data_IF_724292703918
#
_entry.id   IF_724292703918
#
_cell.length_a   1.000
_cell.length_b   1.000
_cell.length_c   1.000
_cell.angle_alpha   90.00
_cell.angle_beta   90.00
_cell.angle_gamma   90.00
#
_symmetry.space_group_name_H-M   'P 1'
#
loop_
_entity.id
_entity.type
_entity.pdbx_description
1 polymer ?
#
# COMPACT_ATOMS: atom_id res chain seq x y z
N UNK A 1 1.64 30.23 -16.46
CA UNK A 1 2.28 29.17 -16.55
C UNK A 1 3.52 28.42 -15.95
N UNK A 2 3.90 29.20 -15.01
CA UNK A 2 4.36 28.45 -13.82
C UNK A 2 4.22 27.18 -13.23
N UNK A 3 2.66 27.13 -12.93
CA UNK A 3 2.46 25.91 -12.16
C UNK A 3 2.23 24.97 -13.20
N UNK A 4 2.46 24.78 -14.45
CA UNK A 4 2.48 23.40 -15.46
C UNK A 4 3.69 22.88 -15.17
N UNK A 5 4.74 23.85 -15.10
CA UNK A 5 6.00 23.29 -15.20
C UNK A 5 6.19 22.92 -13.82
N UNK A 6 6.01 23.44 -12.71
CA UNK A 6 5.91 22.68 -11.61
C UNK A 6 5.08 21.48 -11.68
N UNK A 7 4.32 21.24 -12.00
CA UNK A 7 3.39 19.60 -12.28
C UNK A 7 3.99 18.95 -12.91
N UNK A 8 5.15 18.83 -14.27
CA UNK A 8 5.43 17.80 -14.89
C UNK A 8 6.90 17.21 -14.39
N UNK A 9 7.14 18.83 -13.43
CA UNK A 9 8.52 18.25 -12.73
C UNK A 9 7.86 17.32 -11.60
N UNK A 10 7.19 17.57 -10.73
CA UNK A 10 6.49 16.44 -9.98
C UNK A 10 5.72 15.43 -10.31
N UNK A 11 5.56 15.29 -11.51
CA UNK A 11 5.29 14.34 -12.22
C UNK A 11 6.40 12.64 -12.56
N UNK A 12 7.27 14.15 -13.10
CA UNK A 12 9.00 13.19 -13.13
C UNK A 12 8.94 12.56 -12.55
N UNK A 13 9.37 13.49 -10.76
CA UNK A 13 9.92 12.70 -9.55
C UNK A 13 8.99 11.86 -9.29
N UNK A 14 7.74 11.55 -9.39
CA UNK A 14 7.15 10.35 -9.09
C UNK A 14 7.23 9.38 -9.75
N UNK A 15 7.28 9.37 -10.97
CA UNK A 15 7.89 8.50 -12.29
C UNK A 15 9.10 7.99 -11.53
N UNK A 16 10.18 8.37 -11.34
CA UNK A 16 11.14 8.10 -10.88
C UNK A 16 10.88 7.33 -9.82
N UNK A 17 10.23 8.20 -8.55
CA UNK A 17 10.34 7.29 -7.05
C UNK A 17 9.45 5.79 -7.68
N UNK A 18 8.48 5.56 -8.57
CA UNK A 18 7.90 4.88 -8.69
C UNK A 18 8.30 3.28 -9.49
N UNK A 19 9.43 3.87 -10.33
CA UNK A 19 10.70 2.76 -10.84
C UNK A 19 11.65 2.46 -9.87
N UNK A 20 11.93 3.12 -8.64
CA UNK A 20 12.59 2.89 -7.85
C UNK A 20 12.40 1.80 -6.98
N UNK A 21 10.96 2.42 -6.69
CA UNK A 21 10.30 1.33 -5.60
C UNK A 21 10.32 -0.16 -6.82
N UNK A 22 9.73 -0.18 -7.80
CA UNK A 22 9.73 -1.03 -8.38
C UNK A 22 10.96 -2.34 -8.39
N UNK A 23 12.14 -1.20 -8.91
CA UNK A 23 13.47 -2.17 -8.95
C UNK A 23 13.61 -2.83 -7.52
N UNK A 24 13.44 -1.76 -6.47
CA UNK A 24 13.29 -2.34 -4.92
C UNK A 24 12.78 -3.64 -4.37
N UNK A 25 11.60 -3.74 -5.25
CA UNK A 25 10.48 -4.98 -5.04
C UNK A 25 11.08 -6.15 -5.48
N UNK A 26 11.72 -5.85 -7.14
CA UNK A 26 12.31 -7.11 -7.70
C UNK A 26 13.13 -7.68 -7.18
N UNK A 27 14.49 -6.28 -6.28
CA UNK A 27 15.81 -7.29 -5.51
C UNK A 27 15.36 -7.72 -4.33
N UNK A 28 13.95 -7.44 -3.64
CA UNK A 28 13.50 -8.42 -2.60
C UNK A 28 12.56 -9.19 -2.89
N UNK A 29 12.43 -9.97 -4.05
CA UNK A 29 11.57 -11.01 -4.29
C UNK A 29 12.64 -11.89 -4.82
N UNK A 30 14.19 -11.46 -5.57
CA UNK A 30 15.04 -12.14 -5.94
C UNK A 30 15.33 -12.50 -4.46
N UNK A 31 15.85 -11.95 -3.23
CA UNK A 31 16.18 -12.24 -1.93
C UNK A 31 15.01 -13.31 -1.12
N UNK A 32 14.00 -13.13 -1.19
CA UNK A 32 13.13 -14.06 -1.03
C UNK A 32 13.37 -15.40 -1.11
N UNK A 33 13.04 -15.91 -2.50
CA UNK A 33 13.76 -17.12 -3.18
C UNK A 33 14.90 -17.64 -2.64
N UNK A 34 15.94 -16.63 -2.54
CA UNK A 34 17.58 -17.01 -2.09
C UNK A 34 17.35 -17.73 -0.51
N UNK A 35 16.95 -16.99 0.58
CA UNK A 35 16.67 -17.81 1.35
C UNK A 35 15.56 -18.60 1.75
N UNK A 36 14.44 -18.82 0.74
CA UNK A 36 13.49 -20.30 0.41
C UNK A 36 14.45 -20.92 0.26
N UNK A 37 15.02 -20.67 -0.91
CA UNK A 37 16.39 -22.25 -1.16
C UNK A 37 17.71 -22.78 0.03
N UNK A 38 17.91 -21.40 0.53
CA UNK A 38 18.70 -22.02 1.84
C UNK A 38 17.80 -22.76 2.73
N UNK A 39 16.99 -22.37 3.42
CA UNK A 39 15.88 -23.28 4.42
C UNK A 39 15.48 -24.28 3.65
N UNK A 40 15.15 -24.71 2.84
CA UNK A 40 15.67 -26.04 1.98
C UNK A 40 16.37 -26.48 2.03
N UNK A 41 17.62 -26.33 1.88
CA UNK A 41 18.95 -26.52 1.55
C UNK A 41 19.73 -27.10 3.11
N UNK A 42 19.12 -26.11 4.33
CA UNK A 42 19.66 -26.51 5.56
C UNK A 42 18.80 -27.82 6.03
N UNK A 43 17.85 -28.22 5.31
CA UNK A 43 17.58 -29.44 6.08
C UNK A 43 18.34 -30.38 5.90
N UNK A 44 18.68 -29.83 4.87
CA UNK A 44 19.73 -31.51 5.19
C UNK A 44 21.28 -31.07 4.68
N UNK A 45 21.92 -29.53 4.12
CA UNK A 45 23.34 -29.70 4.58
C UNK A 45 23.45 -28.37 6.36
N UNK A 46 24.61 -29.33 6.59
CA UNK A 46 24.80 -28.78 7.81
C UNK A 46 25.69 -27.17 7.50
N UNK A 47 25.95 -27.12 6.39
CA UNK A 47 26.96 -25.92 5.66
C UNK A 47 25.30 -24.89 5.74
N UNK A 48 24.85 -25.31 4.51
CA UNK A 48 23.48 -24.20 4.64
C UNK A 48 22.68 -24.05 5.95
N UNK A 49 22.44 -24.91 7.20
CA UNK A 49 21.84 -25.00 8.09
C UNK A 49 22.68 -23.49 8.93
N UNK A 50 23.60 -23.55 8.70
CA UNK A 50 25.09 -22.77 9.62
C UNK A 50 24.61 -21.15 8.57
N UNK A 51 24.83 -21.41 7.30
CA UNK A 51 24.04 -20.14 7.07
C UNK A 51 22.43 -19.49 7.05
N UNK A 52 22.08 -20.43 7.19
CA UNK A 52 20.58 -19.84 7.66
C UNK A 52 20.40 -19.38 9.17
N UNK A 53 20.96 -20.24 10.33
CA UNK A 53 21.26 -19.70 11.59
C UNK A 53 21.52 -18.30 11.68
N UNK A 54 22.95 -18.56 11.15
CA UNK A 54 23.34 -17.20 10.96
C UNK A 54 22.81 -16.03 10.51
N UNK A 55 22.06 -16.60 9.12
CA UNK A 55 21.00 -15.22 8.81
C UNK A 55 19.75 -14.73 9.34
N UNK A 56 19.01 -16.04 10.28
CA UNK A 56 18.33 -15.62 11.32
C UNK A 56 18.49 -15.06 12.70
N UNK A 57 19.96 -15.23 13.03
CA UNK A 57 20.66 -14.62 14.22
C UNK A 57 20.44 -12.73 13.91
N UNK A 58 21.24 -12.55 12.56
CA UNK A 58 20.84 -11.85 11.95
C UNK A 58 19.78 -10.38 11.72
N UNK A 59 19.04 -11.57 11.16
CA UNK A 59 17.32 -11.15 11.20
C UNK A 59 16.75 -10.34 12.43
N UNK A 60 17.57 -11.31 13.67
CA UNK A 60 16.88 -10.69 14.78
C UNK A 60 17.42 -10.06 15.95
N UNK A 61 18.77 -9.67 15.55
CA UNK A 61 19.53 -9.03 16.29
C UNK A 61 19.49 -7.51 16.01
N UNK A 62 19.64 -6.74 17.08
CA UNK A 62 19.42 -5.25 17.10
C UNK A 62 20.56 -4.85 16.88
N UNK A 63 20.71 -4.13 15.49
CA UNK A 63 22.00 -3.05 15.08
C UNK A 63 22.19 -1.90 15.82
N UNK A 64 23.13 -1.22 15.36
CA UNK A 64 23.94 0.13 16.27
C UNK A 64 22.23 0.65 16.67
N UNK A 65 21.29 1.17 15.76
CA UNK A 65 20.57 2.09 15.92
C UNK A 65 19.32 1.28 17.12
N UNK A 66 19.55 0.13 17.69
CA UNK A 66 18.46 -0.58 18.44
C UNK A 66 17.63 -1.30 17.74
N UNK A 67 17.30 -1.28 16.48
CA UNK A 67 16.15 -2.16 15.66
C UNK A 67 16.93 -3.50 14.95
N UNK A 68 16.02 -4.47 14.83
CA UNK A 68 16.29 -5.29 14.10
C UNK A 68 15.97 -4.98 12.84
N UNK A 69 16.59 -5.83 11.74
CA UNK A 69 16.31 -5.89 10.62
C UNK A 69 14.77 -6.31 10.37
N UNK A 70 14.43 -7.87 11.40
CA UNK A 70 13.00 -7.72 11.00
C UNK A 70 11.99 -6.80 11.73
N UNK A 71 12.58 -5.77 12.50
CA UNK A 71 11.37 -4.71 12.51
C UNK A 71 11.51 -3.65 11.63
N UNK A 72 12.96 -3.24 11.14
CA UNK A 72 12.64 -2.26 10.01
C UNK A 72 12.16 -2.77 8.61
N UNK A 73 11.67 -4.18 8.27
CA UNK A 73 11.26 -4.59 7.23
C UNK A 73 9.63 -4.48 7.58
N UNK A 74 9.37 -5.11 8.79
CA UNK A 74 7.99 -4.47 9.54
C UNK A 74 7.97 -3.45 9.25
N UNK A 75 8.84 -2.07 9.97
CA UNK A 75 8.30 -1.17 9.04
C UNK A 75 7.99 -0.30 8.25
N UNK A 76 8.81 -0.79 6.90
CA UNK A 76 8.67 -1.08 6.05
C UNK A 76 7.17 -1.29 4.99
N UNK A 77 6.59 -2.71 5.46
CA UNK A 77 5.70 -3.34 4.78
C UNK A 77 4.47 -2.23 5.57
N UNK A 78 4.27 -1.90 7.15
CA UNK A 78 3.76 -0.72 7.30
C UNK A 78 3.46 0.28 6.65
N UNK A 79 4.45 1.03 5.51
CA UNK A 79 4.51 2.36 5.13
C UNK A 79 3.86 1.81 3.83
N UNK A 80 4.33 0.35 3.22
CA UNK A 80 3.90 0.26 2.01
C UNK A 80 2.12 0.14 1.57
N UNK A 81 1.62 -0.43 3.22
CA UNK A 81 0.44 -0.52 2.95
C UNK A 81 -0.46 0.94 3.38
N UNK A 82 0.51 1.76 4.19
CA UNK A 82 -0.02 3.23 4.23
C UNK A 82 -0.36 3.72 2.87
N UNK A 83 1.00 3.84 1.85
CA UNK A 83 1.00 4.21 0.44
C UNK A 83 -0.19 4.03 -0.20
N UNK A 84 -0.06 2.07 -0.36
CA UNK A 84 -1.00 1.82 -0.75
C UNK A 84 -2.50 1.87 -0.47
N UNK A 85 -2.93 2.42 0.39
CA UNK A 85 -4.03 3.04 1.10
C UNK A 85 -4.46 4.32 1.16
N UNK A 86 -3.22 5.13 0.86
CA UNK A 86 -3.55 6.49 -0.03
C UNK A 86 -3.31 6.71 -1.39
N UNK A 87 -3.07 5.91 -2.03
CA UNK A 87 -3.25 6.03 -3.44
C UNK A 87 -4.72 5.33 -3.86
N UNK A 88 -5.08 4.05 -2.95
CA UNK A 88 -6.54 3.70 -3.35
C UNK A 88 -7.26 5.25 -3.11
N UNK A 89 -7.59 5.85 -1.98
CA UNK A 89 -7.83 7.56 -1.70
C UNK A 89 -7.90 8.33 -2.60
N UNK A 90 -6.60 8.52 -3.88
CA UNK A 90 -6.18 8.75 -4.82
C UNK A 90 -7.24 8.43 -5.93
N UNK A 91 -7.02 7.23 -6.50
CA UNK A 91 -7.58 7.04 -7.30
C UNK A 91 -9.17 6.32 -7.42
N UNK A 92 -9.48 6.37 -6.34
CA UNK A 92 -11.51 6.59 -5.90
C UNK A 92 -12.13 7.36 -7.07
N UNK A 93 -13.25 7.04 -8.00
CA UNK A 93 -13.13 8.09 -8.80
C UNK A 93 -14.15 9.20 -8.28
N UNK A 94 -13.95 10.45 -9.52
CA UNK A 94 -14.63 11.50 -8.84
C UNK A 94 -15.76 11.54 -8.40
N UNK A 95 -15.67 11.65 -7.14
CA UNK A 95 -17.70 11.59 -6.67
C UNK A 95 -18.30 12.30 -6.94
N UNK A 96 -18.97 11.62 -8.20
CA UNK A 96 -20.04 12.76 -8.32
C UNK A 96 -20.12 13.84 -7.82
N UNK A 97 -21.11 14.85 -7.75
CA UNK A 97 -21.62 15.05 -6.76
C UNK A 97 -23.16 15.01 -6.25
N UNK A 98 -23.40 14.21 -5.57
CA UNK A 98 -24.53 13.94 -5.09
C UNK A 98 -25.58 15.07 -5.02
N UNK A 99 -26.42 15.34 -5.91
CA UNK A 99 -27.42 16.19 -5.93
C UNK A 99 -28.43 16.41 -4.19
N UNK A 100 -28.53 17.15 -3.39
CA UNK A 100 -29.31 17.65 -2.53
C UNK A 100 -30.29 18.11 -3.25
N UNK A 101 -31.67 17.38 -2.79
CA UNK A 101 -32.69 18.41 -2.61
C UNK A 101 -33.58 18.72 -0.97
N UNK A 102 -32.85 19.99 -0.75
CA UNK A 102 -33.92 20.72 0.25
C UNK A 102 -34.33 22.14 -0.35
N UNK A 103 -35.32 22.06 0.18
CA UNK A 103 -35.86 23.54 -0.71
C UNK A 103 -37.21 23.28 -1.30
N UNK A 104 -38.28 23.14 -0.72
CA UNK A 104 -39.28 23.83 -0.45
C UNK A 104 -40.20 24.01 -1.90
N UNK A 105 -41.69 23.30 -1.97
CA UNK A 105 -43.09 24.00 -2.35
C UNK A 105 -43.86 23.29 -2.42
N UNK A 106 -45.13 24.15 -1.49
CA UNK A 106 -46.44 23.28 -0.79
C UNK A 106 -47.28 23.50 -2.13
N UNK A 107 -47.83 22.52 -2.58
CA UNK A 107 -49.03 22.37 -3.41
C UNK A 107 -50.33 21.62 -2.66
N UNK A 108 -51.16 21.85 -1.60
CA UNK A 108 -52.43 21.21 -1.62
C UNK A 108 -53.31 20.68 -2.57
N UNK A 109 -53.48 19.64 -2.89
CA UNK A 109 -54.88 19.28 -3.23
C UNK A 109 -55.15 18.06 -2.74
N UNK A 110 -56.74 17.72 -2.12
CA UNK A 110 -57.53 17.40 -1.83
C UNK A 110 -58.71 16.71 -2.90
N UNK A 111 -58.91 15.51 -2.83
CA UNK A 111 -59.82 14.83 -3.27
C UNK A 111 -59.85 13.28 -3.28
N UNK A 112 -61.05 12.78 -2.36
CA UNK A 112 -61.94 11.35 -2.62
C UNK A 112 -61.54 10.50 -3.08
N UNK A 113 -61.67 9.05 -2.33
CA UNK A 113 -61.90 8.07 -2.70
C UNK A 113 -62.13 6.96 -1.41
N UNK A 114 -63.14 7.09 -0.67
CA UNK A 114 -63.60 5.99 0.22
C UNK A 114 -64.59 4.87 -0.86
N UNK A 115 -64.16 3.74 -0.60
CA UNK A 115 -65.39 2.71 -0.54
C UNK A 115 -64.45 1.44 -0.83
N UNK A 116 -64.94 0.40 0.61
CA UNK A 116 -64.79 -0.99 0.35
C UNK A 116 -65.02 -1.89 -0.70
N UNK A 117 -64.00 -3.29 -0.52
CA UNK A 117 -64.72 -4.33 -0.51
C UNK A 117 -64.02 -4.76 0.74
#
# INVERSE_FOLDING_TARGET
MQAKNSLEAMFGELQKGQAELSQVVGQFHELQQRITSLGESAKTDPVAAGKMEAFSLNWNSPDETGKSLKQRAEDVLALMRSIDSQYDRLSGPPSEPSPSPDGKAVQKSKSAGRSFV
#
